data_IF_455147236217
#
_entry.id   IF_455147236217
#
_cell.length_a   1.000
_cell.length_b   1.000
_cell.length_c   1.000
_cell.angle_alpha   90.00
_cell.angle_beta   90.00
_cell.angle_gamma   90.00
#
_symmetry.space_group_name_H-M   'P 1'
#
loop_
_entity.id
_entity.type
_entity.pdbx_description
1 polymer ?
#
# COMPACT_ATOMS: atom_id res chain seq x y z
N UNK A 1 -13.04 -19.28 -29.49
CA UNK A 1 -11.48 -18.32 -29.59
C UNK A 1 -12.35 -17.90 -27.90
N UNK A 2 -11.99 -17.45 -26.75
CA UNK A 2 -12.45 -17.05 -25.81
C UNK A 2 -11.98 -15.95 -25.97
N UNK A 3 -12.80 -14.77 -26.06
CA UNK A 3 -12.49 -13.36 -25.92
C UNK A 3 -12.81 -13.06 -24.59
N UNK A 4 -11.36 -12.61 -23.75
CA UNK A 4 -11.01 -11.81 -22.89
C UNK A 4 -12.53 -10.71 -22.26
N UNK A 5 -13.12 -10.21 -22.23
CA UNK A 5 -13.75 -8.81 -21.70
C UNK A 5 -12.79 -7.78 -21.79
N UNK A 6 -12.47 -6.78 -22.72
CA UNK A 6 -11.68 -5.87 -22.60
C UNK A 6 -11.55 -5.65 -20.99
N UNK A 7 -10.89 -4.98 -20.36
CA UNK A 7 -10.84 -4.33 -19.15
C UNK A 7 -11.50 -2.83 -18.86
N UNK A 8 -12.59 -2.84 -18.18
CA UNK A 8 -13.43 -1.59 -18.16
C UNK A 8 -12.93 -1.06 -16.70
N UNK A 9 -12.17 -1.38 -16.01
CA UNK A 9 -11.27 -0.73 -15.43
C UNK A 9 -10.68 0.81 -15.12
N UNK A 10 -10.81 1.77 -14.59
CA UNK A 10 -9.76 2.69 -14.59
C UNK A 10 -8.68 2.32 -14.57
N UNK A 11 -7.56 2.96 -15.60
CA UNK A 11 -6.37 2.32 -14.94
C UNK A 11 -5.35 2.20 -13.97
N UNK A 12 -4.45 1.71 -13.51
CA UNK A 12 -4.05 1.65 -12.18
C UNK A 12 -2.97 2.37 -12.05
N UNK A 13 -2.54 3.26 -10.83
CA UNK A 13 -1.61 4.15 -11.01
C UNK A 13 -1.03 3.59 -9.67
N UNK A 14 0.82 3.65 -9.45
CA UNK A 14 0.92 3.34 -8.55
C UNK A 14 1.92 4.35 -7.99
N UNK A 15 1.90 5.04 -6.85
CA UNK A 15 2.08 6.38 -6.21
C UNK A 15 3.63 5.37 -5.51
N UNK A 16 4.69 6.64 -5.79
CA UNK A 16 6.03 6.33 -5.44
C UNK A 16 6.44 7.08 -3.85
N UNK A 17 7.15 7.00 -2.91
CA UNK A 17 6.57 7.45 -1.37
C UNK A 17 7.54 9.01 -2.10
N UNK A 18 7.67 9.43 -2.69
CA UNK A 18 7.99 11.11 -2.47
C UNK A 18 6.94 11.74 -3.17
N UNK A 19 5.85 10.98 -4.37
CA UNK A 19 5.06 11.74 -4.72
C UNK A 19 3.67 11.61 -3.99
N UNK A 20 3.46 10.88 -3.12
CA UNK A 20 2.74 10.40 -1.74
C UNK A 20 3.30 11.77 -1.02
N UNK A 21 4.35 11.80 -0.45
CA UNK A 21 4.74 13.06 -0.17
C UNK A 21 4.84 14.52 -0.02
N UNK A 22 4.66 14.75 -1.71
CA UNK A 22 4.51 16.07 -2.07
C UNK A 22 2.56 16.01 -1.98
N UNK A 23 1.88 15.37 -2.13
CA UNK A 23 0.55 15.33 -1.81
C UNK A 23 0.33 15.96 -0.54
N UNK A 24 1.09 15.25 0.70
CA UNK A 24 0.92 15.35 1.87
C UNK A 24 1.43 16.61 2.28
N UNK A 25 2.76 17.37 1.82
CA UNK A 25 2.72 19.21 1.99
C UNK A 25 2.34 19.91 0.95
N UNK A 26 1.59 19.79 0.18
CA UNK A 26 1.19 20.32 -0.97
C UNK A 26 -0.37 20.51 -0.85
N UNK A 27 -1.46 18.96 -0.52
CA UNK A 27 -2.49 18.66 -0.91
C UNK A 27 -2.73 18.27 -2.24
N UNK A 28 -4.30 17.73 -2.15
CA UNK A 28 -4.26 16.95 -4.02
C UNK A 28 -4.31 17.33 -5.01
N UNK A 29 -4.71 19.39 -4.52
CA UNK A 29 -4.83 20.39 -5.50
C UNK A 29 -5.81 19.36 -6.80
N UNK A 30 -5.85 20.50 -8.02
CA UNK A 30 -6.82 19.80 -9.25
C UNK A 30 -6.34 18.73 -9.43
N UNK A 31 -4.76 18.76 -9.72
CA UNK A 31 -3.92 17.08 -10.14
C UNK A 31 -4.36 15.71 -9.27
N UNK A 32 -4.44 15.98 -8.03
CA UNK A 32 -4.96 14.68 -7.68
C UNK A 32 -6.41 14.12 -7.67
N UNK A 33 -7.71 15.26 -7.92
CA UNK A 33 -8.94 15.21 -8.32
C UNK A 33 -8.55 14.75 -9.34
N UNK A 34 -7.77 14.85 -10.76
CA UNK A 34 -7.82 14.75 -12.26
C UNK A 34 -7.43 12.75 -12.06
N UNK A 35 -6.12 12.99 -11.15
CA UNK A 35 -5.82 11.89 -11.33
C UNK A 35 -6.77 10.60 -10.48
N UNK A 36 -7.37 10.76 -9.32
CA UNK A 36 -8.71 10.19 -8.90
C UNK A 36 -9.86 9.63 -9.49
N UNK A 37 -10.54 10.74 -10.78
CA UNK A 37 -11.03 10.42 -11.57
C UNK A 37 -10.75 9.72 -12.78
N UNK A 38 -9.46 9.34 -13.32
CA UNK A 38 -9.09 9.05 -14.61
C UNK A 38 -8.16 7.83 -14.14
N UNK A 39 -7.74 7.32 -12.96
CA UNK A 39 -7.17 6.48 -12.43
C UNK A 39 -7.94 5.68 -11.30
N UNK A 40 -7.37 4.43 -10.95
CA UNK A 40 -7.35 3.72 -9.97
C UNK A 40 -5.94 3.73 -8.97
N UNK A 41 -5.99 4.76 -8.15
CA UNK A 41 -4.86 4.88 -7.46
C UNK A 41 -4.74 3.41 -6.34
N UNK A 42 -3.50 2.49 -6.22
CA UNK A 42 -3.15 1.48 -5.47
C UNK A 42 -1.80 1.78 -4.48
N UNK A 43 -2.28 1.37 -3.42
CA UNK A 43 -0.97 1.16 -2.19
C UNK A 43 -0.58 0.14 -1.90
N UNK A 44 0.65 -0.44 -1.64
CA UNK A 44 0.85 -2.38 -1.40
C UNK A 44 1.34 -1.99 -0.06
N UNK A 45 1.74 -3.40 0.60
CA UNK A 45 3.01 -3.41 1.86
C UNK A 45 3.85 -2.32 1.71
N UNK A 46 4.82 -2.71 0.61
CA UNK A 46 5.91 -1.61 0.83
C UNK A 46 5.42 -0.23 0.64
N UNK A 47 4.15 0.10 0.50
CA UNK A 47 4.29 1.74 0.98
C UNK A 47 3.84 2.10 2.43
N UNK A 48 3.11 1.25 2.63
CA UNK A 48 2.78 0.87 4.47
C UNK A 48 4.45 0.82 5.12
N UNK A 49 5.11 0.15 4.63
CA UNK A 49 6.21 0.37 5.21
C UNK A 49 7.33 1.20 5.17
N UNK A 50 7.17 1.93 4.07
CA UNK A 50 7.93 3.34 3.69
C UNK A 50 6.91 4.98 4.58
N UNK A 51 5.96 4.25 4.35
CA UNK A 51 4.46 5.23 5.61
C UNK A 51 5.63 5.35 7.33
N UNK A 52 5.11 3.88 7.70
CA UNK A 52 5.75 3.37 8.71
C UNK A 52 7.46 4.26 9.37
N UNK A 53 8.82 4.60 8.46
CA UNK A 53 9.70 4.97 8.41
C UNK A 53 9.53 6.67 8.40
N UNK A 54 8.19 7.05 7.95
CA UNK A 54 8.14 8.34 8.18
C UNK A 54 7.50 9.23 9.48
N UNK A 55 7.77 8.36 10.59
CA UNK A 55 8.04 8.69 12.19
C UNK A 55 7.30 10.17 12.11
N UNK A 56 5.98 9.64 12.86
CA UNK A 56 5.41 11.03 13.39
C UNK A 56 4.52 11.70 12.21
N UNK A 57 4.25 11.54 11.29
CA UNK A 57 3.43 11.80 9.60
C UNK A 57 2.88 10.67 9.31
N UNK A 58 2.72 9.61 9.84
CA UNK A 58 1.89 8.37 9.34
C UNK A 58 0.40 8.80 8.86
N UNK A 59 -0.32 9.41 9.78
CA UNK A 59 -1.81 9.55 9.84
C UNK A 59 -2.25 10.73 8.66
N UNK A 60 -0.86 11.47 8.36
CA UNK A 60 -0.96 12.54 6.87
C UNK A 60 -0.63 11.46 5.84
N UNK A 61 0.20 10.85 5.75
CA UNK A 61 0.03 9.83 4.57
C UNK A 61 -1.03 8.85 4.45
N UNK A 62 -1.89 8.28 5.60
CA UNK A 62 -2.83 7.57 5.62
C UNK A 62 -4.28 8.25 5.42
N UNK A 63 -4.46 9.73 5.49
CA UNK A 63 -5.24 10.52 5.22
C UNK A 63 -5.13 10.73 3.91
N UNK A 64 -3.79 10.89 3.18
CA UNK A 64 -3.83 11.39 1.71
C UNK A 64 -4.26 9.90 1.23
N UNK A 65 -3.45 8.70 0.95
CA UNK A 65 -4.00 7.75 0.34
C UNK A 65 -5.60 8.01 0.17
N UNK A 66 -6.41 7.63 1.85
CA UNK A 66 -7.82 8.19 1.58
C UNK A 66 -8.86 8.94 1.06
N UNK A 67 -7.83 10.04 0.66
CA UNK A 67 -8.28 10.81 -0.13
C UNK A 67 -8.40 10.70 -1.51
N UNK A 68 -7.18 9.86 -2.01
CA UNK A 68 -6.80 9.06 -3.43
C UNK A 68 -7.75 8.08 -3.41
N UNK A 69 -8.44 7.91 -2.75
CA UNK A 69 -9.80 6.46 -2.35
C UNK A 69 -8.93 5.11 -3.18
N UNK A 70 -7.61 5.03 -2.70
CA UNK A 70 -6.40 4.25 -2.78
C UNK A 70 -6.91 2.62 -3.06
N UNK A 71 -6.59 1.53 -3.58
CA UNK A 71 -6.65 0.18 -3.06
C UNK A 71 -5.68 -0.65 -2.82
N UNK A 72 -5.73 -1.26 -1.88
CA UNK A 72 -4.71 -2.08 -1.55
C UNK A 72 -4.77 -3.43 -2.58
N UNK A 73 -3.44 -2.79 -2.92
CA UNK A 73 -2.80 -4.07 -3.81
C UNK A 73 -1.82 -4.76 -3.51
N UNK A 74 -2.45 -6.36 -3.07
CA UNK A 74 -1.69 -7.48 -2.65
C UNK A 74 -1.64 -8.78 -3.76
N UNK A 75 -0.05 -9.23 -3.37
CA UNK A 75 -0.33 -10.56 -4.59
C UNK A 75 -0.40 -11.91 -4.01
N UNK A 76 -1.54 -12.75 -4.67
CA UNK A 76 -1.97 -14.03 -4.44
C UNK A 76 -0.78 -14.59 -4.52
N UNK A 77 -0.84 -15.55 -3.28
CA UNK A 77 0.30 -16.96 -2.91
C UNK A 77 -1.02 -17.77 -3.16
N UNK A 78 -0.17 -19.23 -3.33
CA UNK A 78 -0.49 -20.74 -3.84
C UNK A 78 -0.23 -20.97 -2.11
N UNK A 79 -1.05 -21.99 -1.83
CA UNK A 79 -0.88 -23.06 -0.73
C UNK A 79 0.46 -22.83 -0.71
N UNK A 80 1.63 -22.71 -1.42
CA UNK A 80 3.45 -23.62 -0.72
C UNK A 80 3.74 -21.70 -0.26
N UNK A 81 3.01 -20.76 -0.12
CA UNK A 81 3.17 -18.95 -0.21
C UNK A 81 4.00 -18.75 -1.37
N UNK A 82 3.86 -19.16 -2.64
CA UNK A 82 4.63 -18.95 -3.50
C UNK A 82 3.92 -17.09 -3.90
N UNK A 83 4.42 -16.76 -5.29
CA UNK A 83 3.91 -15.89 -6.00
C UNK A 83 3.36 -16.21 -7.09
N UNK A 84 1.98 -16.59 -7.39
CA UNK A 84 1.27 -16.83 -8.80
C UNK A 84 0.98 -16.43 -9.62
N UNK A 85 2.04 -14.96 -10.12
CA UNK A 85 2.38 -13.81 -10.71
C UNK A 85 0.60 -13.11 -10.90
N UNK A 86 -0.21 -13.52 -10.04
CA UNK A 86 -1.77 -12.63 -10.01
C UNK A 86 -1.90 -11.30 -8.86
N UNK A 87 -2.33 -10.59 -8.85
CA UNK A 87 -2.73 -9.50 -7.67
C UNK A 87 -4.25 -9.46 -7.65
N UNK A 88 -4.33 -8.85 -6.10
CA UNK A 88 -6.06 -8.66 -5.86
C UNK A 88 -5.61 -6.85 -5.46
N UNK A 89 -6.97 -6.28 -5.88
CA UNK A 89 -6.91 -4.93 -5.95
C UNK A 89 -8.01 -5.13 -4.91
N UNK A 90 -7.85 -4.52 -3.13
CA UNK A 90 -8.91 -4.34 -2.72
C UNK A 90 -9.64 -2.73 -1.92
N UNK A 91 -10.46 -2.67 -1.75
CA UNK A 91 -11.02 -1.50 -1.65
C UNK A 91 -11.45 -2.00 0.43
N UNK A 92 -10.64 -1.16 1.37
CA UNK A 92 -10.61 -1.64 2.67
C UNK A 92 -10.43 0.31 2.94
N UNK A 93 -10.64 -0.44 4.32
CA UNK A 93 -9.82 0.76 5.70
C UNK A 93 -8.38 0.42 5.47
N UNK A 94 -8.32 1.81 5.17
CA UNK A 94 -6.35 2.00 5.39
C UNK A 94 -5.82 1.96 6.39
N UNK A 95 -6.73 2.87 7.59
CA UNK A 95 -5.84 2.52 8.44
C UNK A 95 -6.07 1.23 8.98
N UNK A 96 -6.94 0.40 9.17
CA UNK A 96 -7.31 -0.83 9.72
C UNK A 96 -6.02 -1.66 8.94
N UNK A 97 -5.85 -1.48 7.62
CA UNK A 97 -4.67 -2.10 6.79
C UNK A 97 -3.56 -1.90 7.08
N UNK A 98 -3.10 -0.74 7.72
CA UNK A 98 -1.76 0.15 8.30
C UNK A 98 -1.90 -0.63 9.59
N UNK A 99 -2.68 -0.75 10.74
CA UNK A 99 -2.40 -1.72 12.10
C UNK A 99 -2.11 -2.98 11.73
N UNK A 100 -2.82 -3.83 10.72
CA UNK A 100 -2.13 -4.93 10.84
C UNK A 100 -1.10 -5.21 9.98
N UNK A 101 -0.89 -4.50 9.30
CA UNK A 101 0.81 -4.51 8.60
C UNK A 101 1.88 -4.34 9.69
N UNK A 102 1.70 -3.33 11.14
CA UNK A 102 2.40 -3.26 11.75
C UNK A 102 2.24 -4.66 13.11
N UNK A 103 1.08 -4.88 12.77
CA UNK A 103 0.73 -6.01 13.98
C UNK A 103 1.73 -8.05 13.56
N UNK A 104 1.51 -7.80 12.03
CA UNK A 104 2.04 -8.68 11.17
C UNK A 104 3.83 -8.82 11.05
N UNK A 105 4.55 -7.69 11.47
CA UNK A 105 5.75 -7.96 11.46
C UNK A 105 6.09 -9.34 11.82
N UNK A 106 6.94 -9.53 11.34
CA UNK A 106 8.18 -10.74 12.36
C UNK A 106 8.69 -9.91 12.87
N UNK A 107 9.69 -10.18 14.19
CA UNK A 107 10.48 -9.74 14.82
C UNK A 107 11.55 -9.93 14.32
N UNK A 108 12.35 -8.55 14.01
CA UNK A 108 13.63 -8.64 13.05
C UNK A 108 14.25 -9.48 13.35
N UNK A 109 14.91 -10.38 12.44
CA UNK A 109 16.00 -11.19 12.46
C UNK A 109 17.32 -10.65 13.32
N UNK A 110 17.45 -9.89 14.05
CA UNK A 110 18.70 -9.04 14.93
C UNK A 110 17.88 -8.67 16.41
N UNK A 111 17.06 -10.12 16.76
CA UNK A 111 16.06 -10.26 17.77
C UNK A 111 16.39 -11.68 18.10
N UNK A 112 17.22 -12.46 17.49
CA UNK A 112 18.00 -13.78 18.08
C UNK A 112 19.17 -13.28 18.42
N UNK A 113 20.28 -12.29 18.33
CA UNK A 113 21.30 -11.89 18.52
C UNK A 113 21.28 -11.46 20.08
N UNK A 114 20.04 -10.56 20.71
CA UNK A 114 19.70 -9.82 21.61
C UNK A 114 19.17 -11.00 22.32
N UNK A 115 18.37 -12.04 22.21
CA UNK A 115 18.24 -12.72 23.70
C UNK A 115 19.26 -13.75 23.90
N UNK A 116 20.04 -14.02 23.20
CA UNK A 116 21.44 -14.58 23.11
C UNK A 116 22.50 -13.94 24.23
N UNK A 117 21.94 -13.05 24.96
CA UNK A 117 23.27 -11.68 25.62
C UNK A 117 22.90 -11.99 26.91
N UNK A 118 21.47 -12.48 27.33
CA UNK A 118 20.46 -12.56 28.52
C UNK A 118 20.75 -13.88 29.49
N UNK A 119 21.60 -15.54 28.71
CA UNK A 119 22.00 -16.63 29.05
C UNK A 119 22.96 -16.74 29.38
#
# INVERSE_FOLDING_TARGET
>A
MIQYPIYQGKPTVYLDHNILDFFVKNGLGSFGKDLTESHQVVYSDETLKEIKKSQGKEDKFLETLKLLNAFHLKIVLDEQFQPTGKATLTQRDITEAYVEYNDKEPIPDNAHDIMLMDL
#
